data_IF_529269787960
#
_entry.id   IF_529269787960
#
_cell.length_a   1.000
_cell.length_b   1.000
_cell.length_c   1.000
_cell.angle_alpha   90.00
_cell.angle_beta   90.00
_cell.angle_gamma   90.00
#
_symmetry.space_group_name_H-M   'P 1'
#
loop_
_entity.id
_entity.type
_entity.pdbx_description
1 polymer ?
#
# COMPACT_ATOMS: atom_id res chain seq x y z
N UNK A 1 16.28 -35.17 4.80
CA UNK A 1 16.19 -34.08 3.32
C UNK A 1 15.98 -32.83 4.24
N UNK A 2 14.93 -32.91 4.92
CA UNK A 2 13.87 -31.45 5.79
C UNK A 2 15.14 -30.92 6.51
N UNK A 3 16.25 -31.30 7.59
CA UNK A 3 17.22 -30.21 8.02
C UNK A 3 17.63 -29.25 6.93
N UNK A 4 18.20 -29.68 5.72
CA UNK A 4 18.76 -29.03 4.80
C UNK A 4 17.96 -27.30 4.54
N UNK A 5 16.69 -28.01 4.30
CA UNK A 5 15.31 -27.03 4.07
C UNK A 5 15.13 -26.10 4.58
N UNK A 6 15.28 -26.80 6.82
CA UNK A 6 15.26 -25.17 7.60
C UNK A 6 16.51 -24.73 7.61
N UNK A 7 17.75 -24.86 7.04
CA UNK A 7 18.70 -24.38 7.73
C UNK A 7 19.23 -23.07 6.07
N UNK A 8 18.19 -23.69 5.27
CA UNK A 8 18.73 -22.35 4.14
C UNK A 8 17.84 -20.80 4.67
N UNK A 9 17.05 -20.77 5.46
CA UNK A 9 17.26 -19.20 5.40
C UNK A 9 18.54 -18.70 6.49
N UNK A 10 18.91 -19.70 6.86
CA UNK A 10 20.27 -19.17 7.68
C UNK A 10 21.72 -19.03 6.77
N UNK A 11 21.33 -19.50 5.74
CA UNK A 11 22.68 -19.35 4.54
C UNK A 11 22.52 -18.19 4.02
N UNK A 12 21.61 -17.11 3.45
CA UNK A 12 21.46 -16.02 3.18
C UNK A 12 22.53 -14.92 3.85
N UNK A 13 23.06 -13.54 3.57
CA UNK A 13 23.47 -12.67 4.16
C UNK A 13 22.64 -11.98 4.62
N UNK A 14 22.48 -11.25 5.79
CA UNK A 14 21.65 -10.62 6.75
C UNK A 14 21.56 -9.36 6.20
N UNK A 15 22.19 -8.91 5.03
CA UNK A 15 22.20 -7.32 4.19
C UNK A 15 20.91 -7.90 3.03
N UNK A 16 21.34 -9.56 2.63
CA UNK A 16 19.32 -9.66 1.78
C UNK A 16 18.20 -9.58 2.17
N UNK A 17 17.97 -9.86 3.92
CA UNK A 17 17.17 -10.29 4.83
C UNK A 17 17.03 -8.57 5.16
N UNK A 18 18.14 -7.66 5.16
CA UNK A 18 17.13 -6.53 5.28
C UNK A 18 16.71 -5.58 3.94
N UNK A 19 17.51 -5.88 2.89
CA UNK A 19 16.78 -5.40 1.64
C UNK A 19 15.65 -6.38 1.48
N UNK A 20 14.81 -6.90 1.80
CA UNK A 20 14.04 -7.50 1.49
C UNK A 20 12.91 -7.12 2.60
N UNK A 21 13.10 -6.80 3.92
CA UNK A 21 12.53 -6.27 4.76
C UNK A 21 12.19 -4.53 4.18
N UNK A 22 12.86 -4.14 4.12
CA UNK A 22 12.96 -2.59 3.26
C UNK A 22 11.73 -2.58 2.27
N UNK A 23 12.14 -3.76 1.40
CA UNK A 23 11.15 -3.88 0.27
C UNK A 23 9.83 -4.28 0.63
N UNK A 24 9.68 -5.56 1.55
CA UNK A 24 8.17 -5.40 2.10
C UNK A 24 7.83 -4.57 3.04
N UNK A 25 8.67 -3.78 3.79
CA UNK A 25 8.08 -2.77 4.57
C UNK A 25 7.42 -1.45 3.89
N UNK A 26 7.83 -1.69 2.63
CA UNK A 26 7.73 -0.52 1.85
C UNK A 26 6.47 -0.29 1.02
N UNK A 27 6.03 -1.92 0.57
CA UNK A 27 4.85 -1.99 0.35
C UNK A 27 3.44 -2.26 1.08
N UNK A 28 4.17 -2.46 2.27
CA UNK A 28 3.24 -2.41 3.85
C UNK A 28 2.76 -1.00 3.57
N UNK A 29 3.60 0.11 3.65
CA UNK A 29 3.59 1.28 3.78
C UNK A 29 2.41 2.27 2.40
N UNK A 30 2.97 1.00 1.27
CA UNK A 30 1.78 1.80 0.20
C UNK A 30 -0.03 1.32 0.32
N UNK A 31 0.27 0.06 0.43
CA UNK A 31 -1.34 -0.59 0.89
C UNK A 31 -1.40 0.14 2.33
N UNK A 32 -1.28 0.69 3.13
CA UNK A 32 -1.52 1.49 4.04
C UNK A 32 -2.22 2.53 3.90
N UNK A 33 -1.36 3.25 3.13
CA UNK A 33 -1.86 4.24 2.26
C UNK A 33 -3.06 4.42 1.83
N UNK A 34 -2.80 3.70 0.68
CA UNK A 34 -4.63 3.02 0.09
C UNK A 34 -5.75 3.35 1.02
N UNK A 35 -5.16 1.75 2.10
CA UNK A 35 -6.26 1.68 3.36
C UNK A 35 -6.94 2.78 4.10
N UNK A 36 -6.09 4.02 4.06
CA UNK A 36 -6.08 4.89 5.05
C UNK A 36 -7.28 6.42 3.87
N UNK A 37 -6.66 6.07 2.84
CA UNK A 37 -7.30 6.71 1.82
C UNK A 37 -9.12 6.08 1.46
N UNK A 38 -9.25 4.68 1.57
CA UNK A 38 -10.52 3.82 0.89
C UNK A 38 -11.54 4.01 2.36
N UNK A 39 -10.74 3.97 3.62
CA UNK A 39 -11.34 4.83 4.87
C UNK A 39 -12.05 5.79 4.69
N UNK A 40 -11.12 6.77 4.23
CA UNK A 40 -11.86 7.74 4.25
C UNK A 40 -13.06 8.52 2.82
N UNK A 41 -12.66 7.44 1.86
CA UNK A 41 -13.47 7.69 1.01
C UNK A 41 -14.84 7.03 1.30
N UNK A 42 -14.91 6.05 2.18
CA UNK A 42 -15.80 5.01 2.56
C UNK A 42 -16.71 6.04 3.89
N UNK A 43 -16.02 6.64 4.69
CA UNK A 43 -17.01 7.83 5.46
C UNK A 43 -17.42 8.70 4.79
N UNK A 44 -16.50 9.60 3.30
CA UNK A 44 -17.44 10.47 2.68
C UNK A 44 -19.14 9.93 2.05
N UNK A 45 -18.58 8.57 1.58
CA UNK A 45 -19.75 7.42 0.66
C UNK A 45 -20.78 7.36 1.36
N UNK A 46 -20.41 6.93 2.77
CA UNK A 46 -21.42 6.77 3.62
C UNK A 46 -22.26 7.72 4.53
N UNK A 47 -21.60 8.80 4.58
CA UNK A 47 -22.57 9.76 4.61
C UNK A 47 -23.13 10.96 3.37
N UNK A 48 -22.70 10.66 2.06
CA UNK A 48 -23.48 10.83 1.37
C UNK A 48 -25.05 10.68 0.90
N UNK A 49 -25.02 9.25 1.72
CA UNK A 49 -25.75 8.37 1.21
C UNK A 49 -25.85 7.86 0.11
N UNK A 50 -27.39 6.45 -0.47
CA UNK A 50 -26.74 5.92 -1.57
C UNK A 50 -27.21 6.77 -2.24
N UNK A 51 -26.74 6.42 -4.00
CA UNK A 51 -27.73 7.08 -5.30
C UNK A 51 -28.80 6.98 -5.29
N UNK A 52 -29.30 7.75 -6.07
CA UNK A 52 -31.02 7.80 -6.18
C UNK A 52 -31.39 6.34 -6.91
N UNK A 53 -32.39 5.69 -6.61
CA UNK A 53 -33.01 4.84 -7.73
C UNK A 53 -33.06 4.76 -8.66
N UNK A 54 -32.25 4.17 -9.59
CA UNK A 54 -32.64 4.07 -11.00
C UNK A 54 -33.40 2.63 -12.15
N UNK A 55 -34.52 2.29 -12.14
CA UNK A 55 -35.62 1.57 -12.41
C UNK A 55 -34.35 0.84 -14.04
N UNK A 56 -34.54 -0.39 -13.81
CA UNK A 56 -33.71 -1.68 -14.55
C UNK A 56 -33.88 -1.08 -15.84
N UNK A 57 -35.34 -0.77 -16.50
CA UNK A 57 -35.75 -0.51 -17.94
C UNK A 57 -35.13 0.68 -18.87
N UNK A 58 -34.73 1.24 -17.48
CA UNK A 58 -33.94 2.87 -17.64
C UNK A 58 -32.78 3.01 -17.60
N UNK A 59 -32.49 2.24 -16.88
CA UNK A 59 -30.86 1.87 -16.23
C UNK A 59 -29.15 2.62 -17.42
N UNK A 60 -28.39 3.06 -16.95
CA UNK A 60 -26.98 3.60 -17.93
C UNK A 60 -25.99 3.56 -17.42
N UNK A 61 -25.40 2.94 -17.57
CA UNK A 61 -23.77 2.48 -16.94
C UNK A 61 -22.90 4.07 -16.86
N UNK A 62 -23.10 5.03 -17.50
CA UNK A 62 -22.77 6.28 -18.07
C UNK A 62 -23.45 7.14 -17.24
N UNK A 63 -24.71 7.30 -16.45
CA UNK A 63 -25.43 8.07 -15.68
C UNK A 63 -25.83 7.55 -14.34
N UNK A 64 -26.28 6.14 -14.00
CA UNK A 64 -26.89 5.54 -12.79
C UNK A 64 -25.61 4.88 -11.98
N UNK A 65 -24.88 5.16 -12.42
CA UNK A 65 -23.29 4.49 -11.68
C UNK A 65 -22.63 5.80 -10.60
N UNK A 66 -22.50 5.88 -9.50
CA UNK A 66 -21.95 6.90 -8.25
C UNK A 66 -20.38 6.53 -8.66
N UNK A 67 -19.81 7.18 -7.46
CA UNK A 67 -18.14 7.13 -6.89
C UNK A 67 -18.22 6.08 -6.43
N UNK A 68 -16.93 5.43 -6.72
CA UNK A 68 -16.52 3.85 -6.13
C UNK A 68 -17.53 2.73 -6.79
N UNK A 69 -18.24 2.75 -7.71
CA UNK A 69 -19.32 1.79 -8.79
C UNK A 69 -20.29 1.80 -8.10
N UNK A 70 -20.99 2.84 -6.97
CA UNK A 70 -22.03 2.09 -6.64
C UNK A 70 -23.38 2.43 -7.18
N UNK A 71 -24.14 2.09 -7.08
CA UNK A 71 -25.30 1.84 -7.96
C UNK A 71 -26.97 1.24 -6.87
N UNK A 72 -27.57 1.88 -7.15
CA UNK A 72 -28.95 1.77 -6.64
C UNK A 72 -30.09 1.20 -7.62
N UNK A 73 -30.85 0.11 -7.29
CA UNK A 73 -31.49 -0.31 -9.35
C UNK A 73 -33.20 -0.86 -8.92
N UNK A 74 -33.96 -0.23 -9.31
CA UNK A 74 -35.23 -0.96 -9.02
C UNK A 74 -35.51 -1.67 -10.21
N UNK A 75 -35.83 -3.30 -9.87
CA UNK A 75 -36.26 -4.21 -10.32
C UNK A 75 -37.31 -4.88 -9.85
N UNK A 76 -37.78 -6.12 -10.58
CA UNK A 76 -38.40 -7.39 -10.46
C UNK A 76 -37.74 -8.47 -9.84
N UNK A 77 -37.52 -9.06 -8.80
CA UNK A 77 -37.13 -9.83 -8.40
C UNK A 77 -38.37 -11.47 -8.53
N UNK A 78 -38.04 -12.66 -9.10
CA UNK A 78 -39.17 -13.78 -9.32
C UNK A 78 -38.57 -15.02 -8.73
N UNK A 79 -39.41 -15.01 -7.73
CA UNK A 79 -38.59 -16.24 -6.83
C UNK A 79 -39.38 -17.71 -7.24
N UNK A 80 -39.29 -17.74 -8.67
CA UNK A 80 -39.70 -18.95 -9.54
C UNK A 80 -38.75 -19.15 -10.28
N UNK A 81 -37.87 -17.99 -10.72
CA UNK A 81 -36.52 -17.48 -11.38
C UNK A 81 -35.96 -18.63 -10.80
N UNK A 82 -34.83 -19.46 -11.79
CA UNK A 82 -33.66 -20.05 -11.30
C UNK A 82 -32.52 -19.27 -10.83
N UNK A 83 -31.74 -19.99 -9.96
CA UNK A 83 -30.33 -19.61 -9.56
C UNK A 83 -29.42 -20.32 -10.01
N UNK A 84 -28.53 -19.44 -10.39
CA UNK A 84 -27.18 -19.89 -11.45
C UNK A 84 -25.64 -20.04 -10.31
N UNK A 85 -24.77 -20.58 -10.66
CA UNK A 85 -23.62 -20.16 -10.43
C UNK A 85 -22.49 -20.37 -11.38
N UNK A 86 -21.46 -19.70 -11.10
CA UNK A 86 -20.10 -19.65 -11.90
C UNK A 86 -19.03 -19.39 -11.28
N UNK A 87 -17.52 -20.17 -12.05
CA UNK A 87 -16.64 -20.05 -11.21
C UNK A 87 -15.24 -18.72 -12.01
N UNK A 88 -14.83 -17.98 -12.05
CA UNK A 88 -14.26 -16.92 -12.70
C UNK A 88 -12.56 -17.23 -12.85
N UNK A 89 -12.20 -17.58 -11.39
CA UNK A 89 -10.92 -18.28 -11.19
C UNK A 89 -10.98 -19.48 -10.05
N UNK A 90 -11.41 -20.34 -10.13
CA UNK A 90 -11.23 -21.30 -8.22
C UNK A 90 -11.96 -20.57 -7.47
N UNK A 91 -13.01 -19.86 -8.00
CA UNK A 91 -13.84 -19.23 -6.39
C UNK A 91 -15.29 -18.77 -7.40
N UNK A 92 -15.69 -20.07 -6.71
CA UNK A 92 -17.22 -20.12 -7.63
C UNK A 92 -17.58 -18.95 -6.60
N UNK A 93 -18.98 -18.31 -7.24
CA UNK A 93 -20.06 -17.52 -7.01
C UNK A 93 -21.67 -17.74 -7.58
N UNK A 94 -22.30 -17.44 -6.50
CA UNK A 94 -23.53 -17.73 -6.79
C UNK A 94 -24.42 -16.35 -7.24
N UNK A 95 -25.66 -16.65 -8.10
CA UNK A 95 -25.99 -15.46 -8.34
C UNK A 95 -27.63 -15.69 -8.92
N UNK A 96 -28.40 -14.52 -8.65
CA UNK A 96 -30.07 -14.54 -8.38
C UNK A 96 -30.30 -13.51 -9.17
N UNK A 97 -31.42 -13.61 -10.18
CA UNK A 97 -31.66 -13.02 -11.40
C UNK A 97 -32.89 -12.18 -10.94
N UNK A 98 -32.60 -10.63 -11.63
CA UNK A 98 -33.62 -9.42 -11.69
C UNK A 98 -34.23 -9.82 -12.83
N UNK A 99 -35.22 -8.92 -13.27
CA UNK A 99 -35.87 -8.69 -13.91
C UNK A 99 -35.94 -7.19 -13.87
N UNK A 100 -36.51 -6.27 -15.38
CA UNK A 100 -36.67 -5.47 -15.61
C UNK A 100 -37.84 -4.57 -14.15
N UNK A 101 -37.83 -3.46 -14.23
CA UNK A 101 -39.37 -3.17 -13.55
C UNK A 101 -40.61 -3.23 -13.70
N UNK A 102 -40.12 -3.90 -15.19
CA UNK A 102 -42.10 -4.42 -15.90
C UNK A 102 -41.95 -5.45 -15.80
N UNK A 103 -41.09 -6.49 -15.23
CA UNK A 103 -40.75 -7.75 -15.35
C UNK A 103 -41.16 -9.11 -16.64
N UNK A 104 -40.31 -8.00 -17.85
CA UNK A 104 -40.54 -8.35 -19.25
C UNK A 104 -38.86 -9.37 -19.55
N UNK A 105 -38.02 -8.83 -19.45
CA UNK A 105 -36.36 -9.41 -19.88
C UNK A 105 -35.76 -9.82 -18.18
N UNK A 106 -34.69 -10.37 -18.48
CA UNK A 106 -33.58 -10.28 -16.84
C UNK A 106 -32.38 -9.31 -17.42
N UNK A 107 -32.66 -8.28 -16.62
CA UNK A 107 -31.71 -6.82 -16.80
C UNK A 107 -30.67 -7.04 -15.82
N UNK A 108 -30.51 -7.36 -14.57
CA UNK A 108 -29.54 -7.74 -14.09
C UNK A 108 -29.24 -8.85 -12.85
N UNK A 109 -28.32 -9.06 -12.70
CA UNK A 109 -27.53 -10.12 -11.94
C UNK A 109 -27.26 -9.75 -11.02
N UNK A 110 -27.42 -10.22 -9.75
CA UNK A 110 -26.65 -9.92 -7.99
C UNK A 110 -26.27 -11.51 -8.02
N UNK A 111 -24.88 -10.84 -7.95
CA UNK A 111 -23.51 -11.79 -7.88
C UNK A 111 -23.46 -11.80 -6.35
N UNK A 112 -22.99 -12.88 -5.19
CA UNK A 112 -22.52 -13.59 -3.94
C UNK A 112 -21.92 -14.45 -3.97
N UNK A 113 -21.63 -14.71 -2.72
CA UNK A 113 -20.68 -16.18 -2.85
C UNK A 113 -22.10 -17.44 -2.57
N UNK A 114 -21.51 -18.78 -2.80
CA UNK A 114 -22.76 -19.56 -2.59
C UNK A 114 -23.29 -19.44 -1.21
N UNK A 115 -22.44 -19.45 -0.24
CA UNK A 115 -23.44 -19.41 1.10
C UNK A 115 -24.14 -18.14 1.42
N UNK A 116 -24.03 -17.06 0.75
CA UNK A 116 -24.49 -15.94 0.91
C UNK A 116 -26.10 -15.71 0.00
N UNK A 117 -26.25 -16.94 -0.87
CA UNK A 117 -27.45 -16.68 -1.92
C UNK A 117 -28.54 -16.44 -0.96
N UNK A 118 -28.62 -17.68 0.14
CA UNK A 118 -29.92 -17.54 0.96
C UNK A 118 -29.85 -16.72 1.80
N UNK A 119 -29.02 -15.81 2.25
CA UNK A 119 -29.04 -14.67 2.82
C UNK A 119 -29.62 -13.36 1.96
N UNK A 120 -29.14 -13.50 0.57
CA UNK A 120 -29.48 -12.63 -0.49
C UNK A 120 -31.07 -12.38 -0.80
N UNK A 121 -31.47 -14.20 -1.00
CA UNK A 121 -32.81 -14.18 -1.08
C UNK A 121 -34.49 -13.87 0.15
N UNK A 122 -33.95 -14.28 1.28
CA UNK A 122 -34.64 -13.57 2.09
C UNK A 122 -34.19 -12.06 2.57
N UNK A 123 -33.20 -11.32 2.24
CA UNK A 123 -33.60 -10.27 1.74
C UNK A 123 -34.75 -9.28 1.31
N UNK A 124 -34.68 -9.85 -0.60
CA UNK A 124 -35.04 -9.25 -2.04
C UNK A 124 -36.96 -10.29 -0.78
N UNK A 125 -36.61 -11.20 -0.67
CA UNK A 125 -37.96 -11.78 0.18
C UNK A 125 -38.74 -10.81 1.01
N UNK A 126 -37.80 -10.00 1.77
CA UNK A 126 -38.29 -9.34 2.65
C UNK A 126 -38.93 -8.33 2.54
N UNK A 127 -38.79 -7.38 0.78
CA UNK A 127 -39.44 -6.09 0.62
C UNK A 127 -40.90 -6.32 0.04
N UNK A 128 -41.14 -7.30 -0.55
CA UNK A 128 -42.66 -7.15 -0.67
C UNK A 128 -43.27 -9.00 -0.51
N UNK A 129 -44.23 -9.59 -1.45
CA UNK A 129 -44.76 -10.92 -1.53
C UNK A 129 -45.33 -11.00 -2.63
N UNK A 130 -45.18 -12.01 -2.92
CA UNK A 130 -45.75 -13.17 -3.87
C UNK A 130 -44.73 -13.29 -5.09
N UNK A 131 -45.32 -13.98 -5.97
CA UNK A 131 -44.16 -14.77 -6.75
C UNK A 131 -43.04 -13.37 -8.25
N UNK A 132 -43.47 -12.05 -7.95
CA UNK A 132 -43.12 -10.90 -8.35
C UNK A 132 -42.88 -9.94 -7.36
N UNK A 133 -41.27 -10.27 -6.98
CA UNK A 133 -41.39 -9.07 -5.88
C UNK A 133 -40.86 -7.63 -6.40
N UNK A 134 -41.46 -6.42 -6.61
CA UNK A 134 -40.35 -5.10 -6.60
C UNK A 134 -39.77 -5.34 -5.29
N UNK A 135 -38.32 -4.97 -6.45
CA UNK A 135 -36.99 -4.91 -4.76
C UNK A 135 -36.27 -3.30 -4.99
N UNK A 136 -35.49 -2.86 -4.40
CA UNK A 136 -34.87 -1.51 -4.75
C UNK A 136 -33.53 -2.44 -4.35
N UNK A 137 -32.35 -2.59 -4.31
CA UNK A 137 -30.88 -2.78 -4.78
C UNK A 137 -30.05 -2.02 -4.82
N UNK A 138 -29.06 -1.98 -3.45
CA UNK A 138 -27.61 -0.93 -3.50
C UNK A 138 -26.73 -2.16 -3.63
N UNK A 139 -25.90 -1.54 -4.58
CA UNK A 139 -24.61 -2.60 -4.19
C UNK A 139 -23.29 -2.36 -5.27
N UNK A 140 -22.19 -2.36 -5.57
CA UNK A 140 -21.24 -2.01 -6.54
C UNK A 140 -21.36 -2.96 -7.79
N UNK A 141 -21.59 -2.12 -8.81
CA UNK A 141 -21.36 -2.53 -10.23
C UNK A 141 -20.37 -3.11 -10.57
N UNK A 142 -20.27 -4.64 -10.95
CA UNK A 142 -18.86 -5.04 -11.38
C UNK A 142 -18.68 -5.41 -12.69
N UNK A 143 -17.96 -4.25 -12.87
CA UNK A 143 -17.10 -3.82 -14.21
C UNK A 143 -16.51 -5.08 -15.50
N UNK A 144 -15.78 -6.02 -14.91
CA UNK A 144 -15.41 -7.32 -15.36
C UNK A 144 -16.36 -7.88 -16.50
N UNK A 145 -15.94 -8.23 -17.84
CA UNK A 145 -16.50 -8.81 -19.08
C UNK A 145 -16.03 -10.22 -19.35
N UNK A 146 -15.54 -10.43 -18.16
CA UNK A 146 -14.99 -12.01 -18.32
C UNK A 146 -16.31 -12.15 -17.09
N UNK A 147 -16.75 -11.80 -16.01
CA UNK A 147 -17.81 -12.37 -15.00
C UNK A 147 -18.71 -12.47 -16.05
N UNK A 148 -19.36 -11.17 -16.63
CA UNK A 148 -20.74 -11.11 -17.93
C UNK A 148 -20.69 -12.30 -18.75
N UNK A 149 -19.06 -12.48 -19.57
CA UNK A 149 -19.14 -13.61 -20.48
C UNK A 149 -19.44 -14.82 -20.29
N UNK A 150 -19.32 -15.28 -18.44
CA UNK A 150 -19.55 -16.42 -18.06
C UNK A 150 -20.95 -16.29 -17.66
N UNK A 151 -21.45 -15.21 -16.64
CA UNK A 151 -22.91 -15.08 -16.87
C UNK A 151 -24.14 -15.55 -17.78
N UNK A 152 -23.46 -14.76 -18.78
CA UNK A 152 -23.97 -14.90 -20.17
C UNK A 152 -23.88 -16.50 -20.83
N UNK A 153 -22.92 -17.07 -20.30
CA UNK A 153 -23.04 -18.33 -21.03
C UNK A 153 -23.74 -19.47 -20.08
N UNK A 154 -23.75 -19.18 -18.41
CA UNK A 154 -24.99 -19.47 -18.25
C UNK A 154 -26.28 -19.94 -17.69
N UNK A 155 -26.84 -18.30 -18.22
CA UNK A 155 -27.76 -17.88 -18.57
C UNK A 155 -28.65 -18.58 -19.76
N UNK A 156 -27.51 -18.65 -20.87
CA UNK A 156 -27.84 -19.45 -22.04
C UNK A 156 -27.79 -20.97 -22.13
N UNK A 157 -27.25 -21.47 -21.08
CA UNK A 157 -26.96 -23.18 -20.80
C UNK A 157 -28.73 -23.49 -20.47
N UNK A 158 -29.09 -22.27 -19.40
CA UNK A 158 -30.48 -22.45 -18.75
C UNK A 158 -31.62 -22.24 -19.48
N UNK A 159 -31.50 -21.70 -20.61
CA UNK A 159 -32.28 -21.42 -21.90
C UNK A 159 -33.71 -19.61 -21.39
N UNK A 160 -32.89 -18.93 -20.55
CA UNK A 160 -32.97 -17.78 -19.86
C UNK A 160 -32.78 -16.66 -20.50
N UNK A 161 -33.56 -15.95 -21.15
CA UNK A 161 -33.92 -14.58 -21.82
C UNK A 161 -33.29 -13.98 -21.00
N UNK A 162 -32.30 -12.62 -21.37
CA UNK A 162 -31.86 -11.70 -21.19
C UNK A 162 -31.21 -10.51 -21.84
N UNK A 163 -31.48 -9.57 -21.55
CA UNK A 163 -31.17 -8.15 -22.03
C UNK A 163 -29.58 -7.74 -22.84
N UNK A 164 -29.67 -7.35 -23.69
CA UNK A 164 -28.36 -7.35 -24.39
C UNK A 164 -27.58 -6.20 -23.55
N UNK A 165 -27.95 -5.50 -22.67
CA UNK A 165 -27.39 -4.59 -21.65
C UNK A 165 -27.61 -5.40 -20.25
N UNK A 166 -27.48 -6.50 -19.85
CA UNK A 166 -27.31 -7.36 -18.89
C UNK A 166 -26.37 -6.16 -18.07
N UNK A 167 -26.94 -6.25 -16.28
CA UNK A 167 -26.00 -5.60 -15.68
C UNK A 167 -25.67 -6.51 -14.59
N UNK A 168 -24.26 -6.19 -13.85
CA UNK A 168 -23.85 -7.60 -12.83
C UNK A 168 -23.22 -6.78 -11.64
N UNK A 169 -24.06 -7.03 -10.96
CA UNK A 169 -24.04 -6.31 -9.51
C UNK A 169 -23.66 -7.11 -8.21
N UNK A 170 -22.78 -6.64 -7.33
CA UNK A 170 -22.54 -6.93 -6.29
C UNK A 170 -23.16 -6.43 -5.13
N UNK A 171 -24.47 -7.09 -4.47
CA UNK A 171 -25.55 -6.32 -3.76
C UNK A 171 -24.71 -6.31 -2.26
N UNK A 172 -25.12 -5.09 -1.76
CA UNK A 172 -25.13 -4.84 -0.29
C UNK A 172 -25.47 -6.13 0.32
N UNK A 173 -25.40 -6.85 1.54
CA UNK A 173 -25.59 -7.88 2.10
C UNK A 173 -25.56 -7.24 3.70
N UNK A 174 -26.97 -6.53 3.48
CA UNK A 174 -27.51 -5.80 4.80
C UNK A 174 -27.18 -4.82 5.31
N UNK A 175 -26.59 -4.16 5.87
CA UNK A 175 -26.75 -2.52 6.10
C UNK A 175 -25.64 -2.01 4.73
N UNK A 176 -25.86 -1.11 3.97
CA UNK A 176 -24.80 -0.41 3.35
C UNK A 176 -23.65 0.15 3.71
N UNK A 177 -23.69 0.91 5.17
CA UNK A 177 -22.50 1.55 5.77
C UNK A 177 -21.33 0.56 5.94
N UNK A 178 -22.23 -1.02 6.61
CA UNK A 178 -20.84 -1.82 6.90
C UNK A 178 -20.43 -2.59 6.07
N UNK A 179 -21.10 -2.66 4.82
CA UNK A 179 -20.85 -3.39 3.73
C UNK A 179 -19.70 -2.63 3.40
N UNK A 180 -19.81 -1.08 2.97
CA UNK A 180 -18.92 -0.07 2.52
C UNK A 180 -17.61 0.03 3.28
N UNK A 181 -17.69 -0.29 4.84
CA UNK A 181 -16.64 0.00 5.54
C UNK A 181 -16.07 -1.86 5.54
N UNK A 182 -16.80 -2.49 5.72
CA UNK A 182 -16.03 -3.78 5.67
C UNK A 182 -15.32 -4.25 4.02
N UNK A 183 -15.73 -3.52 2.93
CA UNK A 183 -14.75 -3.80 1.80
C UNK A 183 -13.56 -2.58 1.82
N UNK A 184 -13.49 -1.57 2.88
CA UNK A 184 -12.54 -0.57 2.49
C UNK A 184 -11.24 -1.02 3.94
N UNK A 185 -11.97 -1.98 4.44
CA UNK A 185 -11.03 -2.18 5.83
C UNK A 185 -10.21 -3.70 4.77
N UNK A 186 -10.94 -4.27 4.16
CA UNK A 186 -10.04 -5.89 3.53
C UNK A 186 -8.51 -5.35 2.82
N UNK A 187 -8.14 -4.27 3.25
CA UNK A 187 -6.99 -3.48 2.41
C UNK A 187 -5.89 -3.56 3.75
N UNK A 188 -6.54 -3.79 4.61
CA UNK A 188 -5.54 -3.74 6.08
C UNK A 188 -5.26 -5.22 6.30
N UNK A 189 -5.98 -6.26 5.49
CA UNK A 189 -5.03 -7.91 5.50
C UNK A 189 -3.67 -8.01 4.82
N UNK A 190 -3.34 -6.93 3.66
CA UNK A 190 -2.42 -7.13 3.03
C UNK A 190 -1.08 -6.00 4.14
N UNK A 191 -1.43 -5.01 4.52
CA UNK A 191 -1.00 -4.30 5.12
C UNK A 191 -0.16 -5.33 6.53
N UNK A 192 -1.05 -6.17 7.11
CA UNK A 192 -1.20 -6.86 8.57
C UNK A 192 -0.04 -8.01 8.14
N UNK A 193 -0.22 -8.35 6.66
CA UNK A 193 0.71 -9.60 5.76
C UNK A 193 2.22 -9.29 6.02
N UNK A 194 1.83 -8.32 5.18
CA UNK A 194 3.58 -7.15 4.66
C UNK A 194 3.95 -7.23 5.62
N UNK A 195 3.44 -6.41 6.47
CA UNK A 195 4.07 -5.70 7.80
C UNK A 195 4.65 -6.91 8.64
N UNK A 196 4.05 -7.88 9.08
CA UNK A 196 4.04 -9.11 9.62
C UNK A 196 6.09 -9.62 8.83
N UNK A 197 5.39 -10.30 7.70
CA UNK A 197 6.66 -10.62 6.64
C UNK A 197 8.03 -9.74 6.99
N UNK A 198 8.02 -8.30 6.81
CA UNK A 198 8.56 -7.43 7.23
C UNK A 198 9.76 -7.42 8.35
N UNK A 199 8.88 -7.95 9.67
CA UNK A 199 8.76 -7.56 10.83
C UNK A 199 9.82 -8.75 11.31
N UNK A 200 9.43 -9.97 10.30
CA UNK A 200 10.04 -11.59 10.45
C UNK A 200 11.67 -11.19 9.65
N UNK A 201 11.88 -10.65 8.28
CA UNK A 201 12.75 -10.36 7.74
C UNK A 201 13.63 -9.50 8.94
N UNK A 202 13.64 -8.33 9.11
CA UNK A 202 14.31 -8.02 10.76
C UNK A 202 15.28 -8.78 11.52
N UNK A 203 14.02 -9.88 11.89
CA UNK A 203 14.60 -10.53 13.35
C UNK A 203 15.57 -11.73 12.53
N UNK A 204 15.35 -12.01 11.57
CA UNK A 204 16.29 -12.87 10.81
C UNK A 204 17.50 -12.30 10.50
N UNK A 205 17.50 -11.12 9.74
CA UNK A 205 18.86 -10.50 9.77
C UNK A 205 19.54 -9.83 10.94
N UNK A 206 18.74 -9.38 12.16
CA UNK A 206 19.57 -9.37 13.41
C UNK A 206 20.18 -10.65 13.70
N UNK A 207 19.06 -11.84 14.10
CA UNK A 207 19.41 -13.25 14.06
C UNK A 207 20.90 -13.73 13.67
N UNK A 208 21.20 -13.78 12.05
CA UNK A 208 21.82 -14.15 11.03
C UNK A 208 23.29 -13.10 11.23
N UNK A 209 22.97 -12.31 11.55
CA UNK A 209 24.62 -10.70 12.09
C UNK A 209 24.62 -11.53 13.61
N UNK A 210 24.05 -11.13 14.34
CA UNK A 210 24.53 -11.97 15.94
C UNK A 210 25.48 -13.60 15.64
N UNK A 211 24.72 -14.09 14.76
CA UNK A 211 25.66 -15.70 14.42
C UNK A 211 26.84 -15.46 13.96
N UNK A 212 26.71 -14.55 12.83
CA UNK A 212 27.92 -14.22 12.19
C UNK A 212 29.18 -13.49 12.94
N UNK A 213 28.98 -12.72 13.97
CA UNK A 213 29.52 -12.00 14.77
C UNK A 213 29.99 -13.23 16.18
N UNK A 214 29.42 -14.18 16.50
CA UNK A 214 30.08 -14.73 16.91
C UNK A 214 31.36 -15.97 16.57
N UNK A 215 30.82 -16.21 14.90
CA UNK A 215 31.82 -17.20 14.02
C UNK A 215 32.98 -16.34 14.04
N UNK A 216 32.88 -15.33 13.63
CA UNK A 216 33.93 -14.34 13.79
C UNK A 216 35.27 -13.89 14.88
N UNK A 217 34.76 -14.34 15.77
CA UNK A 217 34.95 -13.79 17.17
C UNK A 217 35.99 -14.80 17.40
N UNK A 218 35.41 -16.18 17.56
CA UNK A 218 35.78 -17.55 17.69
C UNK A 218 37.27 -17.60 16.73
N UNK A 219 36.91 -17.76 15.40
CA UNK A 219 37.94 -17.83 14.20
C UNK A 219 38.54 -16.81 14.76
N UNK A 220 38.88 -15.59 15.16
CA UNK A 220 39.96 -14.46 15.22
C UNK A 220 40.73 -15.26 16.42
N UNK A 221 40.02 -15.62 17.72
CA UNK A 221 40.83 -16.44 18.63
C UNK A 221 41.72 -17.49 18.33
N UNK A 222 41.11 -18.69 17.37
CA UNK A 222 41.51 -19.66 16.63
C UNK A 222 42.75 -19.39 16.19
N UNK A 223 42.98 -18.64 15.09
CA UNK A 223 44.29 -18.01 14.47
C UNK A 223 45.35 -16.99 15.30
N UNK A 224 44.61 -16.17 16.89
CA UNK A 224 45.50 -16.08 17.89
C UNK A 224 46.25 -17.06 18.59
N UNK A 225 45.67 -18.13 18.74
CA UNK A 225 46.48 -19.37 19.42
C UNK A 225 47.63 -20.08 18.66
N UNK A 226 46.90 -20.07 17.31
CA UNK A 226 47.73 -21.17 16.94
C UNK A 226 49.20 -20.09 15.89
N UNK A 227 48.68 -18.80 16.15
CA UNK A 227 50.14 -18.34 16.24
C UNK A 227 51.20 -18.17 16.93
N UNK A 228 50.56 -18.03 18.07
CA UNK A 228 51.40 -18.51 19.68
C UNK A 228 52.07 -19.85 19.46
N UNK A 229 51.43 -20.95 19.32
CA UNK A 229 51.57 -22.24 19.13
C UNK A 229 53.11 -22.04 17.79
N UNK A 230 52.75 -21.34 16.70
CA UNK A 230 53.82 -21.32 15.56
C UNK A 230 54.96 -20.64 16.17
N UNK A 231 54.71 -19.13 17.22
CA UNK A 231 56.05 -18.44 17.15
C UNK A 231 56.65 -19.59 18.77
N UNK A 232 56.27 -20.35 19.30
CA UNK A 232 56.76 -21.48 20.40
C UNK A 232 57.52 -22.63 19.47
N UNK A 233 57.24 -23.01 18.51
CA UNK A 233 58.05 -23.99 17.63
C UNK A 233 58.98 -23.31 16.82
N UNK A 234 59.01 -22.09 16.68
CA UNK A 234 60.16 -21.39 16.38
C UNK A 234 61.23 -20.48 17.14
N UNK A 235 61.90 -21.59 18.30
CA UNK A 235 62.69 -21.02 18.73
C UNK A 235 64.25 -21.42 18.20
N UNK A 236 65.04 -21.34 17.60
CA UNK A 236 66.48 -21.60 17.25
C UNK A 236 67.36 -21.42 18.34
N UNK A 237 67.91 -22.23 18.89
CA UNK A 237 69.17 -21.70 19.96
C UNK A 237 70.35 -21.49 19.28
N UNK A 238 71.49 -20.80 19.25
CA UNK A 238 73.09 -20.64 19.44
C UNK A 238 73.75 -20.41 18.00
N UNK A 239 73.82 -19.04 17.74
CA UNK A 239 75.33 -18.08 17.87
C UNK A 239 76.11 -19.23 17.51
N UNK A 240 77.03 -19.56 16.37
CA UNK A 240 78.65 -18.97 15.98
C UNK A 240 78.62 -18.18 14.08
N UNK A 241 79.86 -17.74 14.66
CA UNK A 241 80.32 -16.68 13.12
C UNK A 241 81.98 -17.60 13.59
N UNK A 242 83.14 -16.81 12.61
CA UNK A 242 82.34 -17.09 11.10
C UNK A 242 83.74 -17.72 10.56
N UNK A 243 83.78 -18.23 8.93
CA UNK A 243 84.74 -18.60 8.52
C UNK A 243 84.87 -18.04 6.28
N UNK A 244 85.90 -18.02 6.19
CA UNK A 244 85.94 -17.70 4.72
C UNK A 244 85.57 -18.80 3.59
N UNK A 245 84.96 -18.61 2.52
CA UNK A 245 84.80 -19.21 0.76
C UNK A 245 84.36 -19.23 0.48
N UNK A 246 84.77 -18.47 -1.22
CA UNK A 246 84.56 -17.88 -2.47
C UNK A 246 84.20 -19.63 -3.32
N UNK A 247 83.56 -19.89 -4.37
CA UNK A 247 82.82 -18.93 -5.16
C UNK A 247 81.44 -19.20 -6.12
N UNK A 248 81.34 -18.91 -6.86
CA UNK A 248 80.66 -19.82 -8.16
C UNK A 248 79.07 -19.72 -7.59
N UNK A 249 77.98 -19.90 -8.36
CA UNK A 249 77.74 -18.94 -10.28
C UNK A 249 76.50 -18.19 -10.24
N UNK A 250 76.78 -16.87 -11.00
CA UNK A 250 75.99 -16.08 -11.28
C UNK A 250 74.44 -16.49 -11.76
N UNK A 251 73.76 -15.42 -12.16
CA UNK A 251 72.99 -14.78 -12.87
C UNK A 251 72.40 -13.17 -13.43
N UNK A 252 73.23 -12.43 -12.43
CA UNK A 252 72.89 -10.78 -12.71
C UNK A 252 74.48 -10.25 -13.02
N UNK A 253 74.51 -9.68 -14.19
CA UNK A 253 75.27 -8.66 -14.73
C UNK A 253 75.56 -7.54 -13.94
N UNK A 254 77.19 -6.78 -14.63
CA UNK A 254 77.32 -5.56 -14.10
C UNK A 254 78.53 -4.80 -15.17
N UNK A 255 78.36 -3.60 -14.64
CA UNK A 255 78.95 -2.78 -14.03
C UNK A 255 78.37 -1.23 -14.51
N UNK A 256 79.00 -0.90 -13.31
CA UNK A 256 79.35 1.03 -13.00
C UNK A 256 79.76 1.80 -13.96
N UNK A 257 79.55 2.76 -14.09
CA UNK A 257 80.59 4.34 -13.54
C UNK A 257 79.78 5.39 -13.45
N UNK A 258 80.65 6.50 -12.43
CA UNK A 258 80.72 7.87 -12.47
C UNK A 258 81.75 8.31 -12.67
N UNK A 259 81.57 9.58 -13.37
CA UNK A 259 83.14 11.02 -12.86
C UNK A 259 82.53 12.40 -13.85
N UNK A 260 82.90 12.70 -13.04
CA UNK A 260 82.27 14.79 -13.88
C UNK A 260 82.30 15.36 -12.27
N UNK A 261 83.26 16.98 -12.71
CA UNK A 261 83.80 17.26 -11.84
C UNK A 261 82.89 18.71 -11.56
N UNK A 262 83.11 19.29 -10.46
CA UNK A 262 83.27 20.27 -9.35
C UNK A 262 83.18 21.27 -10.44
N UNK A 263 82.55 22.88 -9.32
CA UNK A 263 81.43 23.31 -8.36
C UNK A 263 81.43 25.09 -8.77
N UNK A 264 80.92 26.16 -7.96
CA UNK A 264 80.18 26.86 -8.40
C UNK A 264 80.41 28.67 -8.84
N UNK A 265 79.40 29.27 -9.14
CA UNK A 265 78.60 30.09 -8.13
C UNK A 265 77.05 30.55 -7.86
N UNK A 266 76.64 31.75 -7.36
CA UNK A 266 75.06 32.15 -6.98
C UNK A 266 75.36 33.45 -7.97
N UNK A 267 73.94 34.67 -7.84
CA UNK A 267 72.42 33.91 -7.74
C UNK A 267 71.59 35.07 -8.65
N UNK A 268 70.60 34.89 -8.56
CA UNK A 268 69.33 36.07 -8.91
C UNK A 268 68.22 35.82 -8.68
N UNK A 269 67.26 36.68 -7.98
CA UNK A 269 65.47 37.11 -7.80
C UNK A 269 64.36 36.23 -8.89
N UNK A 270 63.74 35.72 -9.04
CA UNK A 270 62.50 36.27 -8.57
C UNK A 270 61.40 35.58 -7.99
N UNK A 271 60.80 36.12 -7.04
CA UNK A 271 59.55 35.78 -6.03
C UNK A 271 58.18 36.72 -6.74
N UNK A 272 57.09 36.30 -6.39
CA UNK A 272 56.42 35.00 -5.68
C UNK A 272 55.13 34.76 -6.26
N UNK A 273 54.19 33.95 -5.99
CA UNK A 273 52.73 34.10 -5.50
C UNK A 273 52.00 32.95 -4.68
N UNK A 274 51.68 33.14 -3.55
CA UNK A 274 50.85 32.52 -2.46
C UNK A 274 50.74 30.74 -2.17
N UNK A 275 50.51 30.66 -1.16
CA UNK A 275 49.96 29.29 -0.51
C UNK A 275 48.72 29.97 0.81
N UNK A 276 47.78 29.18 0.76
CA UNK A 276 47.36 29.21 1.85
C UNK A 276 45.94 28.19 1.72
N UNK A 277 45.75 26.81 2.55
CA UNK A 277 46.35 26.95 4.01
C UNK A 277 44.99 27.66 4.78
N UNK A 278 44.21 26.68 5.46
CA UNK A 278 44.59 26.25 6.81
C UNK A 278 42.62 25.70 7.56
N UNK A 279 42.27 24.34 7.14
CA UNK A 279 42.45 23.43 8.41
C UNK A 279 41.21 23.53 9.47
N UNK A 280 40.11 22.62 9.60
CA UNK A 280 39.73 22.48 10.98
C UNK A 280 38.37 22.83 12.06
N UNK A 281 37.17 22.26 12.21
CA UNK A 281 36.70 21.49 12.75
C UNK A 281 35.97 22.32 13.76
N UNK A 282 34.70 22.50 14.05
CA UNK A 282 33.91 22.29 15.78
C UNK A 282 32.72 22.07 15.02
N UNK A 283 31.91 21.27 16.27
CA UNK A 283 30.36 20.80 16.35
C UNK A 283 29.07 21.90 16.70
N UNK A 284 28.33 21.92 16.37
CA UNK A 284 26.74 21.40 17.17
C UNK A 284 26.09 21.25 16.47
N UNK A 285 24.73 20.87 17.13
CA UNK A 285 23.86 19.87 16.83
C UNK A 285 21.93 20.69 16.89
N UNK A 286 21.40 20.07 15.87
CA UNK A 286 19.93 20.20 15.32
C UNK A 286 19.02 21.09 14.91
N UNK A 287 19.03 21.10 14.01
CA UNK A 287 17.47 21.17 13.60
C UNK A 287 16.98 20.57 11.97
N UNK A 288 16.14 20.08 11.66
CA UNK A 288 16.15 19.20 10.06
C UNK A 288 15.23 20.79 9.38
N UNK A 289 15.88 20.63 7.55
CA UNK A 289 15.40 21.92 7.24
C UNK A 289 13.69 21.63 6.61
N UNK A 290 12.90 22.38 7.37
CA UNK A 290 11.41 22.16 6.80
C UNK A 290 10.91 22.16 5.01
N UNK A 291 9.87 21.59 5.25
CA UNK A 291 9.79 21.24 3.80
C UNK A 291 9.65 22.63 3.26
N UNK A 292 10.06 22.94 2.07
CA UNK A 292 9.87 23.83 0.75
C UNK A 292 8.51 23.31 -0.41
N UNK A 293 7.59 23.09 0.35
CA UNK A 293 6.44 22.80 -0.88
C UNK A 293 6.28 24.26 -1.99
N UNK A 294 6.77 23.93 -3.30
CA UNK A 294 7.27 24.44 -4.29
C UNK A 294 5.33 25.07 -4.26
N UNK A 295 4.90 26.36 -3.95
CA UNK A 295 3.81 26.96 -3.98
C UNK A 295 3.40 27.28 -5.49
N UNK A 296 3.07 26.15 -6.67
CA UNK A 296 2.16 26.12 -7.46
C UNK A 296 1.08 27.06 -8.20
N UNK A 297 1.08 27.82 -7.31
CA UNK A 297 0.16 29.23 -7.75
C UNK A 297 -0.26 29.60 -9.04
N UNK A 298 -1.29 28.14 -9.54
CA UNK A 298 -1.97 28.78 -11.00
C UNK A 298 -3.36 29.17 -10.24
N UNK A 299 -3.25 30.87 -10.52
CA UNK A 299 -4.71 31.21 -9.89
C UNK A 299 -5.60 31.01 -11.20
N UNK A 300 -6.18 30.40 -11.04
CA UNK A 300 -7.89 29.85 -11.98
C UNK A 300 -8.82 31.29 -11.31
N UNK A 301 -9.18 31.75 -12.67
CA UNK A 301 -10.02 33.19 -12.42
C UNK A 301 -11.28 32.70 -11.95
N UNK A 302 -11.83 32.63 -10.96
CA UNK A 302 -13.33 32.73 -10.38
C UNK A 302 -14.14 33.71 -11.36
N UNK A 303 -14.80 33.38 -11.82
CA UNK A 303 -15.78 34.40 -12.39
C UNK A 303 -17.62 33.43 -11.80
N UNK A 304 -18.12 34.63 -11.41
CA UNK A 304 -18.83 34.55 -10.14
C UNK A 304 -20.22 34.51 -11.41
N UNK A 305 -21.16 33.48 -10.67
CA UNK A 305 -22.37 32.86 -11.54
C UNK A 305 -23.44 33.72 -11.02
N UNK A 306 -23.32 34.67 -10.38
CA UNK A 306 -24.52 35.66 -9.79
C UNK A 306 -24.40 36.76 -10.74
N UNK A 307 -25.73 37.12 -11.36
CA UNK A 307 -25.63 38.82 -11.72
C UNK A 307 -26.53 39.23 -10.90
N UNK A 308 -25.30 39.73 -10.30
CA UNK A 308 -26.06 41.24 -9.73
C UNK A 308 -24.94 41.92 -8.47
N UNK A 309 -24.57 42.63 -9.02
CA UNK A 309 -23.14 43.30 -8.50
C UNK A 309 -23.91 44.32 -7.39
N UNK A 310 -23.43 43.65 -6.13
CA UNK A 310 -24.14 44.76 -4.57
C UNK A 310 -24.50 43.98 -3.28
N UNK A 311 -23.64 44.66 -2.51
CA UNK A 311 -24.00 44.76 -0.88
C UNK A 311 -23.78 43.43 -0.29
N UNK A 312 -22.67 43.73 0.66
CA UNK A 312 -22.43 43.62 2.15
C UNK A 312 -22.77 42.20 2.24
N UNK A 313 -21.76 41.17 1.53
CA UNK A 313 -21.95 40.05 3.15
C UNK A 313 -21.60 40.32 4.98
N UNK A 314 -22.46 40.70 5.20
CA UNK A 314 -21.91 40.89 6.69
C UNK A 314 -22.40 38.86 7.12
N UNK A 315 -21.14 38.62 7.73
CA UNK A 315 -20.84 37.59 8.56
C UNK A 315 -22.24 38.05 10.05
N UNK A 316 -23.46 36.91 9.30
CA UNK A 316 -24.42 36.63 10.44
C UNK A 316 -23.70 35.46 11.54
N UNK A 317 -24.01 35.49 12.67
CA UNK A 317 -23.54 34.97 14.34
C UNK A 317 -24.50 33.56 13.72
N UNK A 318 -23.97 32.36 14.33
CA UNK A 318 -24.30 31.65 14.41
C UNK A 318 -26.30 31.83 14.98
N UNK A 319 -26.25 32.21 16.00
CA UNK A 319 -27.84 32.63 16.85
C UNK A 319 -28.53 33.29 15.73
N UNK A 320 -27.90 34.76 14.81
CA UNK A 320 -28.54 34.96 13.96
C UNK A 320 -28.98 34.00 12.69
N UNK A 321 -28.60 33.18 12.48
CA UNK A 321 -28.90 32.12 11.55
C UNK A 321 -30.46 31.20 12.66
N UNK A 322 -30.06 30.60 13.56
CA UNK A 322 -30.46 29.74 14.55
C UNK A 322 -32.02 30.63 14.66
N UNK A 323 -32.14 32.02 15.09
CA UNK A 323 -33.40 32.73 15.34
C UNK A 323 -34.41 33.16 14.02
N UNK A 324 -33.37 33.05 12.92
CA UNK A 324 -34.52 33.39 11.87
C UNK A 324 -34.59 32.06 10.96
N UNK A 325 -33.89 30.87 11.58
CA UNK A 325 -34.27 29.46 10.94
C UNK A 325 -35.34 29.20 11.79
N UNK A 326 -35.73 28.72 13.07
CA UNK A 326 -36.27 28.29 13.77
C UNK A 326 -37.26 29.21 14.79
N UNK A 327 -37.53 30.21 14.59
CA UNK A 327 -38.92 31.48 14.53
C UNK A 327 -39.36 30.92 16.31
N UNK A 328 -38.97 32.03 17.44
CA UNK A 328 -38.68 31.80 18.63
C UNK A 328 -39.92 31.05 19.42
N UNK A 329 -39.55 29.56 19.02
CA UNK A 329 -40.29 28.58 20.33
C UNK A 329 -40.18 28.95 21.53
N UNK A 330 -40.75 30.35 22.55
CA UNK A 330 -40.43 30.59 23.63
C UNK A 330 -41.74 29.66 24.06
N UNK A 331 -41.53 28.39 24.60
CA UNK A 331 -42.85 28.08 25.22
C UNK A 331 -42.01 26.45 26.59
N UNK A 332 -41.04 27.18 26.61
CA UNK A 332 -40.18 26.57 28.05
C UNK A 332 -41.37 27.11 29.14
N UNK A 333 -42.42 26.90 29.50
CA UNK A 333 -42.70 27.37 30.96
C UNK A 333 -42.12 27.42 31.97
N UNK A 334 -41.61 28.36 33.13
CA UNK A 334 -39.95 27.79 33.89
C UNK A 334 -40.93 26.96 35.25
N UNK A 335 -39.80 26.16 35.46
CA UNK A 335 -40.30 25.04 36.49
C UNK A 335 -41.33 25.65 38.17
N UNK A 336 -42.44 25.52 38.64
CA UNK A 336 -42.57 25.93 39.39
C UNK A 336 -42.21 25.05 40.27
N UNK A 337 -41.52 25.37 41.54
CA UNK A 337 -41.00 25.22 42.67
C UNK A 337 -41.72 25.11 43.66
N UNK A 338 -41.84 24.32 44.03
CA UNK A 338 -42.83 23.67 45.90
C UNK A 338 -41.95 24.43 46.76
N UNK A 339 -42.08 25.64 47.47
CA UNK A 339 -41.93 25.94 49.05
C UNK A 339 -42.62 27.23 49.20
#
# INVERSE_FOLDING_TARGET
MILKILLLPFRLNWTIYLVLALGAGYLANQEYQTYLANAVAAEFQVAGGPPDPSPLSKWNARTDVSANDEVNVEGVYFSALDQGSFDPLGFERGFILLADDQGREVKAVLVVRPDDIGLLERQLAAQGVGDRIPVTVNGTLNQSSEWAGLIWTELFVMDIPSSDELVVIEPFLGNRATSIHYDAERTIGTVITLGGLAGALVLLALANFRVGRKSSATQSQMSGREALVARQLKQPSQRSLPSNGALETSPWGTFDAQAGATPPPTPANATPQSQANVQAKSQQTLVPPRLQIAELEVQLPFTSVFPGGGSSFRFKSADEIISQSFGTLSTLKPLERDD
#
